data_IF_181650362384
#
_entry.id   IF_181650362384
#
_cell.length_a   1.000
_cell.length_b   1.000
_cell.length_c   1.000
_cell.angle_alpha   90.00
_cell.angle_beta   90.00
_cell.angle_gamma   90.00
#
_symmetry.space_group_name_H-M   'P 1'
#
loop_
_entity.id
_entity.type
_entity.pdbx_description
1 polymer ?
#
# COMPACT_ATOMS: atom_id res chain seq x y z
N UNK A 1 -11.82 6.36 -13.24
CA UNK A 1 -11.20 5.18 -13.19
C UNK A 1 -11.61 4.27 -11.74
N UNK A 2 -11.99 3.11 -11.91
CA UNK A 2 -12.15 2.57 -10.40
C UNK A 2 -10.97 1.80 -9.90
N UNK A 3 -10.50 2.45 -8.37
CA UNK A 3 -9.73 1.43 -7.58
C UNK A 3 -10.22 -0.10 -6.98
N UNK A 4 -9.38 -1.18 -7.47
CA UNK A 4 -9.38 -2.68 -6.70
C UNK A 4 -9.28 -2.61 -5.58
N UNK A 5 -9.90 -2.77 -4.90
CA UNK A 5 -9.43 -2.73 -3.61
C UNK A 5 -9.86 -1.63 -2.41
N UNK A 6 -10.16 -2.16 -1.02
CA UNK A 6 -10.81 -0.93 0.00
C UNK A 6 -9.43 -0.06 0.34
N UNK A 7 -9.72 1.33 0.40
CA UNK A 7 -8.32 2.27 0.38
C UNK A 7 -8.50 2.88 2.22
N UNK A 8 -7.65 2.72 2.58
CA UNK A 8 -7.67 2.84 3.99
C UNK A 8 -7.10 3.50 4.53
N UNK A 9 -5.39 4.19 3.89
CA UNK A 9 -4.98 5.92 4.05
C UNK A 9 -4.36 6.27 2.95
N UNK A 10 -5.11 7.74 2.50
CA UNK A 10 -4.26 8.07 1.57
C UNK A 10 -3.38 10.03 2.11
N UNK A 11 -2.23 9.80 1.37
CA UNK A 11 -1.17 10.88 1.74
C UNK A 11 -0.86 11.51 0.07
N UNK A 12 -0.55 12.40 -0.26
CA UNK A 12 -0.03 13.37 -0.94
C UNK A 12 1.15 13.68 -0.35
N UNK A 13 2.45 13.20 -1.51
CA UNK A 13 3.93 13.20 -1.50
C UNK A 13 3.70 14.54 -3.02
N UNK A 14 4.51 15.65 -2.08
CA UNK A 14 5.08 16.83 -3.63
C UNK A 14 6.36 16.94 -3.44
N UNK A 15 7.06 16.73 -4.61
CA UNK A 15 8.11 16.75 -4.86
C UNK A 15 8.45 17.88 -5.28
N UNK A 16 8.96 18.92 -4.41
CA UNK A 16 9.27 20.39 -4.64
C UNK A 16 8.17 20.91 -4.94
N UNK A 17 8.85 22.76 -5.78
CA UNK A 17 7.71 23.36 -6.00
C UNK A 17 7.29 22.91 -7.17
N UNK A 18 7.45 21.59 -7.74
CA UNK A 18 6.72 20.99 -9.15
C UNK A 18 5.35 21.03 -9.15
N UNK A 19 4.80 21.14 -9.84
CA UNK A 19 3.29 21.00 -10.01
C UNK A 19 2.59 18.91 -9.97
N UNK A 20 3.38 18.19 -9.68
CA UNK A 20 3.29 16.94 -10.16
C UNK A 20 3.19 15.91 -8.74
N UNK A 21 2.10 16.18 -8.01
CA UNK A 21 1.99 15.71 -6.80
C UNK A 21 1.51 14.36 -7.23
N UNK A 22 2.07 13.57 -6.42
CA UNK A 22 1.99 11.87 -6.22
C UNK A 22 0.94 11.82 -4.78
N UNK A 23 -0.54 10.38 -5.30
CA UNK A 23 -0.81 10.14 -4.38
C UNK A 23 -0.35 8.96 -4.04
N UNK A 24 -0.09 8.78 -2.97
CA UNK A 24 -0.05 7.12 -1.73
C UNK A 24 -0.78 6.95 -1.15
N UNK A 25 -1.59 5.44 -1.78
CA UNK A 25 -2.63 5.23 -1.48
C UNK A 25 -2.61 3.60 -0.80
N UNK A 26 -2.97 3.87 0.94
CA UNK A 26 -2.81 2.34 1.20
C UNK A 26 -4.02 1.61 0.63
N UNK A 27 -3.99 0.18 0.57
CA UNK A 27 -5.35 -0.68 0.28
C UNK A 27 -5.81 -1.73 1.06
N UNK A 28 -6.69 -2.37 1.28
CA UNK A 28 -6.92 -3.47 1.91
C UNK A 28 -5.59 -4.68 1.92
N UNK A 29 -5.59 -5.09 2.65
CA UNK A 29 -4.26 -6.14 3.18
C UNK A 29 -2.99 -6.05 2.70
N UNK A 30 -2.14 -4.67 3.04
CA UNK A 30 -1.43 -4.11 3.02
C UNK A 30 -0.23 -3.92 1.42
N UNK A 31 -1.48 -3.84 0.35
CA UNK A 31 -0.88 -2.96 -0.51
C UNK A 31 -0.85 -1.58 -0.78
N UNK A 32 0.40 -1.14 -1.21
CA UNK A 32 0.55 0.27 -1.60
C UNK A 32 0.65 0.66 -2.87
N UNK A 33 -0.08 1.96 -3.08
CA UNK A 33 0.16 2.33 -4.63
C UNK A 33 0.19 3.41 -5.21
N UNK A 34 1.61 4.40 -5.35
CA UNK A 34 1.84 5.42 -5.68
C UNK A 34 1.23 5.99 -7.20
N UNK A 35 0.15 6.76 -7.39
CA UNK A 35 -0.33 7.59 -8.60
C UNK A 35 0.45 8.65 -8.98
N UNK A 36 -0.01 8.78 -10.31
CA UNK A 36 0.28 10.53 -10.42
C UNK A 36 -0.60 10.33 -11.12
N UNK A 37 -1.64 12.04 -11.71
CA UNK A 37 -2.28 12.07 -12.35
C UNK A 37 -2.10 13.01 -13.80
N UNK A 38 -2.35 12.24 -14.98
CA UNK A 38 -1.59 13.04 -16.18
C UNK A 38 -2.59 13.82 -17.03
N UNK A 39 -2.84 15.05 -16.31
CA UNK A 39 -3.82 15.89 -16.83
C UNK A 39 -3.92 16.24 -18.78
N UNK A 40 -3.16 15.59 -19.36
CA UNK A 40 -3.19 15.85 -20.84
C UNK A 40 -4.08 14.41 -21.25
N UNK A 41 -3.92 13.28 -20.52
CA UNK A 41 -4.75 12.46 -20.64
C UNK A 41 -6.38 12.08 -20.32
N UNK A 42 -6.22 12.99 -18.86
CA UNK A 42 -7.14 13.32 -17.89
C UNK A 42 -7.27 11.26 -17.21
N UNK A 43 -6.21 11.01 -17.01
CA UNK A 43 -5.99 9.07 -16.55
C UNK A 43 -4.82 9.73 -15.62
N UNK A 44 -5.11 8.74 -14.56
CA UNK A 44 -4.11 8.42 -13.45
C UNK A 44 -2.89 7.29 -14.21
N UNK A 45 -1.49 7.63 -13.80
CA UNK A 45 -0.28 6.36 -14.22
C UNK A 45 -0.13 6.10 -13.01
N UNK A 46 0.04 4.91 -13.27
CA UNK A 46 0.47 4.23 -11.37
C UNK A 46 2.36 4.39 -12.07
N UNK A 47 2.57 4.76 -10.52
CA UNK A 47 4.17 4.62 -10.78
C UNK A 47 4.90 3.96 -10.03
N UNK A 48 4.07 3.62 -9.19
CA UNK A 48 4.27 1.75 -8.19
C UNK A 48 3.37 1.45 -7.43
N UNK A 49 3.74 -0.13 -7.28
CA UNK A 49 2.44 -0.53 -6.54
C UNK A 49 3.68 -1.43 -5.51
N UNK A 50 3.58 -1.61 -4.25
CA UNK A 50 3.99 -2.63 -3.45
C UNK A 50 3.08 -3.08 -3.06
N UNK A 51 3.14 -4.69 -3.16
CA UNK A 51 2.58 -5.95 -2.11
C UNK A 51 2.75 -6.32 -1.25
N UNK A 52 2.71 -5.57 -0.19
CA UNK A 52 3.27 -6.14 1.55
C UNK A 52 2.54 -7.87 2.15
N UNK A 53 1.78 -8.35 0.77
CA UNK A 53 1.22 -9.39 1.37
C UNK A 53 2.71 -10.63 0.94
N UNK A 54 2.97 -10.99 1.87
CA UNK A 54 3.62 -12.24 1.82
C UNK A 54 3.36 -13.43 2.80
N UNK A 55 3.26 -14.53 2.05
CA UNK A 55 3.09 -15.94 2.68
C UNK A 55 4.58 -15.79 4.05
N UNK A 56 5.41 -15.17 3.64
CA UNK A 56 6.96 -15.08 4.40
C UNK A 56 6.97 -14.50 5.99
N UNK A 57 5.93 -13.68 5.58
CA UNK A 57 5.70 -12.66 6.85
C UNK A 57 4.64 -13.73 7.95
N UNK A 58 3.79 -14.74 7.83
CA UNK A 58 3.47 -16.03 8.41
C UNK A 58 1.98 -15.07 8.43
N UNK A 59 1.38 -14.57 7.78
CA UNK A 59 0.31 -12.70 7.95
C UNK A 59 -0.07 -12.61 6.70
N UNK A 60 -0.01 -13.60 5.88
CA UNK A 60 -0.59 -13.11 4.46
C UNK A 60 -2.19 -13.58 4.52
N UNK A 61 -2.92 -12.56 4.12
CA UNK A 61 -4.32 -12.98 3.10
C UNK A 61 -4.68 -14.15 3.23
N UNK A 62 -5.54 -15.23 4.52
CA UNK A 62 -5.83 -16.35 4.31
C UNK A 62 -5.68 -17.73 3.16
N UNK A 63 -4.21 -17.90 3.87
CA UNK A 63 -3.93 -19.05 3.13
C UNK A 63 -5.03 -20.60 3.92
N UNK A 64 -6.28 -20.66 3.27
CA UNK A 64 -6.85 -21.89 3.35
C UNK A 64 -6.68 -22.68 3.65
N UNK A 65 -5.45 -23.55 3.90
CA UNK A 65 -5.13 -25.08 4.64
C UNK A 65 -5.91 -25.73 4.72
N UNK A 66 -6.72 -26.53 4.53
CA UNK A 66 -7.72 -27.68 5.25
C UNK A 66 -6.91 -28.71 5.58
N UNK A 67 -6.04 -28.64 7.09
CA UNK A 67 -5.18 -29.73 7.02
C UNK A 67 -6.14 -30.09 8.29
N UNK A 68 -7.07 -31.56 7.85
CA UNK A 68 -7.40 -32.31 9.35
C UNK A 68 -9.16 -31.48 9.37
N UNK A 69 -9.33 -30.83 8.91
CA UNK A 69 -10.67 -30.49 8.94
C UNK A 69 -10.46 -29.24 9.57
N UNK A 70 -9.55 -28.82 10.08
CA UNK A 70 -9.25 -27.35 11.45
C UNK A 70 -9.05 -26.64 10.61
N UNK A 71 -10.16 -25.48 10.63
CA UNK A 71 -10.04 -23.95 10.41
C UNK A 71 -8.84 -23.05 11.24
N UNK A 72 -7.27 -22.76 10.47
CA UNK A 72 -6.71 -21.74 11.30
C UNK A 72 -6.79 -20.39 10.77
N UNK A 73 -6.73 -19.75 11.79
CA UNK A 73 -6.53 -17.66 11.31
C UNK A 73 -5.37 -17.58 11.35
N UNK A 74 -4.07 -17.05 10.63
CA UNK A 74 -2.28 -16.81 10.61
C UNK A 74 -2.26 -15.38 10.64
N UNK A 75 -3.21 -14.29 10.58
CA UNK A 75 -3.57 -13.00 11.30
C UNK A 75 -4.42 -12.47 10.77
N UNK A 76 -4.59 -11.58 11.36
CA UNK A 76 -5.43 -10.35 11.59
C UNK A 76 -5.10 -9.05 11.68
N UNK A 77 -5.67 -8.41 10.52
CA UNK A 77 -5.37 -6.93 10.12
C UNK A 77 -5.95 -6.54 9.12
N UNK A 78 -6.63 -5.64 8.94
CA UNK A 78 -6.67 -4.80 7.90
C UNK A 78 -5.77 -3.26 7.76
N UNK A 79 -5.68 -3.00 9.26
CA UNK A 79 -4.16 -1.66 9.26
C UNK A 79 -3.77 -1.80 8.31
N UNK A 80 -3.36 -0.70 7.49
CA UNK A 80 -2.24 -0.42 6.30
C UNK A 80 -2.10 1.08 6.50
N UNK A 81 -1.38 1.94 7.75
CA UNK A 81 -1.38 2.97 7.56
C UNK A 81 0.22 3.40 6.65
N UNK A 82 -0.12 5.03 6.24
CA UNK A 82 1.10 5.39 5.21
C UNK A 82 1.54 6.82 6.10
N UNK A 83 2.92 6.87 6.34
CA UNK A 83 3.39 8.25 6.58
C UNK A 83 4.29 8.21 5.52
N UNK A 84 4.43 9.67 4.90
CA UNK A 84 5.27 10.36 3.97
C UNK A 84 6.13 11.31 4.41
N UNK A 85 7.38 11.10 3.98
CA UNK A 85 8.34 12.03 4.36
C UNK A 85 8.38 12.84 3.10
N UNK A 86 8.19 14.18 3.21
CA UNK A 86 8.33 15.22 1.86
C UNK A 86 9.60 15.46 1.80
N UNK A 87 10.70 15.95 2.71
CA UNK A 87 12.15 16.02 2.36
C UNK A 87 13.11 15.37 2.06
N UNK A 88 12.57 13.67 2.39
CA UNK A 88 13.91 12.77 1.66
C UNK A 88 13.21 11.92 0.99
N UNK A 89 12.35 11.89 0.48
CA UNK A 89 11.15 10.84 -0.31
C UNK A 89 11.59 9.62 0.02
N UNK A 90 10.53 9.58 0.98
CA UNK A 90 10.83 7.97 1.60
C UNK A 90 8.87 7.96 1.90
N UNK A 91 8.52 6.86 1.96
CA UNK A 91 7.03 5.93 2.32
C UNK A 91 7.28 5.28 3.44
N UNK A 92 6.69 5.00 4.57
CA UNK A 92 6.77 4.38 5.60
C UNK A 92 5.41 3.86 5.80
N UNK A 93 5.22 2.42 5.63
CA UNK A 93 3.84 1.73 5.93
C UNK A 93 3.85 0.69 6.84
N UNK A 94 3.02 0.81 7.51
CA UNK A 94 2.79 -0.32 8.77
C UNK A 94 1.40 -1.51 8.22
N UNK A 95 1.88 -2.54 7.98
CA UNK A 95 1.43 -3.62 7.23
C UNK A 95 1.04 -4.63 8.37
N UNK A 96 -0.09 -4.68 8.34
CA UNK A 96 -1.02 -5.44 9.73
C UNK A 96 -1.13 -4.57 11.09
N UNK A 97 -0.84 -3.50 11.03
CA UNK A 97 0.09 -3.04 12.33
C UNK A 97 1.18 -3.15 12.54
N UNK A 98 1.63 -4.47 12.86
CA UNK A 98 3.09 -4.76 12.98
C UNK A 98 4.35 -4.86 12.51
N UNK A 99 4.19 -4.61 10.90
CA UNK A 99 5.11 -4.83 10.00
C UNK A 99 5.59 -3.23 9.30
N UNK A 100 6.90 -2.80 9.55
CA UNK A 100 7.34 -1.42 9.12
C UNK A 100 7.60 -1.25 7.50
N UNK A 101 7.03 -1.12 6.49
CA UNK A 101 8.10 -1.49 5.06
C UNK A 101 8.06 0.42 4.96
N UNK A 102 9.40 0.34 4.55
CA UNK A 102 9.96 1.59 3.69
C UNK A 102 10.85 1.29 2.55
N UNK A 103 9.69 2.38 2.07
CA UNK A 103 9.92 2.35 0.53
C UNK A 103 10.47 3.62 0.12
N UNK A 104 11.67 3.88 -1.08
CA UNK A 104 11.90 5.09 -1.21
C UNK A 104 10.93 5.51 -2.65
N UNK A 105 10.41 6.71 -2.45
CA UNK A 105 10.14 7.23 -3.78
C UNK A 105 10.63 7.38 -5.41
N UNK A 106 10.69 7.13 -6.01
CA UNK A 106 11.57 7.02 -7.37
C UNK A 106 11.33 8.29 -8.17
#
# INVERSE_FOLDING_TARGET
EKLFGKPNDVKVYSYGQNTSDLLVISLDCGKIVMVKYLWERNALDTIMMCNGEENAYGTGSEVQVQSNGIRRYLGSGNDCSICVCQDNGVVCSTIYGQYLVVTPIP
#
